data_IF_750777933657
#
_entry.id   IF_750777933657
#
_cell.length_a   1.000
_cell.length_b   1.000
_cell.length_c   1.000
_cell.angle_alpha   90.00
_cell.angle_beta   90.00
_cell.angle_gamma   90.00
#
_symmetry.space_group_name_H-M   'P 1'
#
loop_
_entity.id
_entity.type
_entity.pdbx_description
1 polymer ?
#
# COMPACT_ATOMS: atom_id res chain seq x y z
N UNK A 1 5.80 5.30 19.50
CA UNK A 1 5.47 6.44 19.74
C UNK A 1 3.74 6.72 20.63
N UNK A 2 3.91 7.72 21.99
CA UNK A 2 2.72 8.24 22.27
C UNK A 2 1.78 9.01 21.34
N UNK A 3 0.68 8.61 20.89
CA UNK A 3 -0.81 9.40 20.31
C UNK A 3 -2.07 8.99 20.41
N UNK A 4 -2.16 10.69 20.77
CA UNK A 4 -3.80 10.43 21.65
C UNK A 4 -3.68 9.63 23.24
N UNK A 5 -2.67 9.24 23.84
CA UNK A 5 -3.01 9.00 25.22
C UNK A 5 -3.04 7.26 24.92
N UNK A 6 -2.59 6.79 23.96
CA UNK A 6 -2.41 5.73 23.31
C UNK A 6 -0.82 5.18 22.64
N UNK A 7 -0.10 4.28 23.11
CA UNK A 7 1.18 4.17 22.69
C UNK A 7 1.21 2.67 21.31
N UNK A 8 1.89 3.44 20.34
CA UNK A 8 1.84 2.78 19.05
C UNK A 8 3.21 2.28 18.85
N UNK A 9 3.19 0.89 18.30
CA UNK A 9 4.90 0.76 18.68
C UNK A 9 5.08 -0.11 17.09
N UNK A 10 6.58 -0.04 16.64
CA UNK A 10 6.64 -0.75 15.39
C UNK A 10 6.27 -2.06 15.71
N UNK A 11 5.98 -3.29 14.35
CA UNK A 11 6.02 -4.64 14.32
C UNK A 11 6.91 -5.33 15.04
N UNK A 12 7.89 -5.36 14.40
CA UNK A 12 9.43 -5.70 15.41
C UNK A 12 9.65 -4.60 16.74
N UNK A 13 9.46 -4.61 18.09
CA UNK A 13 10.30 -3.88 18.76
C UNK A 13 11.35 -2.80 19.17
N UNK A 14 11.89 -2.59 18.36
CA UNK A 14 13.59 -2.13 18.48
C UNK A 14 13.63 -1.11 18.45
N UNK A 15 14.66 -0.70 19.25
CA UNK A 15 15.03 0.75 19.49
C UNK A 15 15.92 1.00 18.51
N UNK A 16 15.84 1.49 17.35
CA UNK A 16 16.81 1.75 16.33
C UNK A 16 17.53 3.14 16.47
N UNK A 17 17.06 3.79 17.83
CA UNK A 17 17.69 5.17 17.61
C UNK A 17 16.92 6.30 16.79
N UNK A 18 17.93 7.72 16.51
CA UNK A 18 17.36 8.63 15.39
C UNK A 18 17.65 7.97 13.99
N UNK A 19 16.02 8.27 13.45
CA UNK A 19 16.06 7.98 12.17
C UNK A 19 15.46 9.10 11.18
N UNK A 20 16.31 8.89 9.95
CA UNK A 20 16.04 9.56 8.80
C UNK A 20 14.63 8.61 8.50
N UNK A 21 14.30 9.96 7.42
CA UNK A 21 13.43 9.25 6.32
C UNK A 21 13.34 8.49 5.97
N UNK A 22 14.83 8.10 5.08
CA UNK A 22 15.03 7.24 4.37
C UNK A 22 14.97 5.63 4.78
N UNK A 23 16.27 5.75 5.97
CA UNK A 23 16.15 4.78 6.68
C UNK A 23 14.99 4.29 7.75
N UNK A 24 13.71 4.82 7.79
CA UNK A 24 12.48 4.73 8.31
C UNK A 24 12.12 3.87 7.06
N UNK A 25 11.79 4.37 5.88
CA UNK A 25 11.60 3.62 4.66
C UNK A 25 12.08 1.86 4.53
N UNK A 26 13.54 1.99 4.40
CA UNK A 26 14.53 0.95 4.70
C UNK A 26 13.96 -0.01 5.38
N UNK A 27 14.15 0.32 6.76
CA UNK A 27 13.74 -0.69 8.03
C UNK A 27 12.43 -1.23 8.41
N UNK A 28 11.24 -0.04 7.65
CA UNK A 28 9.53 -0.02 7.48
C UNK A 28 9.18 0.19 9.23
N UNK A 29 9.79 1.32 9.39
CA UNK A 29 9.94 2.02 10.72
C UNK A 29 8.54 2.71 10.63
N UNK A 30 7.67 1.86 11.34
CA UNK A 30 6.12 2.31 11.59
C UNK A 30 5.79 3.38 12.27
N UNK A 31 6.19 3.90 13.35
CA UNK A 31 6.14 4.44 14.53
C UNK A 31 6.86 5.78 13.66
N UNK A 32 8.11 6.25 12.59
CA UNK A 32 7.86 7.43 12.28
C UNK A 32 6.74 7.77 11.00
N UNK A 33 6.32 6.82 10.60
CA UNK A 33 5.04 7.23 9.93
C UNK A 33 3.57 7.57 10.79
N UNK A 34 3.88 7.19 11.85
CA UNK A 34 2.53 7.34 12.47
C UNK A 34 2.53 8.56 13.39
N UNK A 35 4.08 8.99 13.54
CA UNK A 35 4.06 10.41 13.89
C UNK A 35 3.58 11.20 12.56
N UNK A 36 4.11 11.25 11.62
CA UNK A 36 3.86 11.89 9.98
C UNK A 36 2.12 12.08 10.04
N UNK A 37 1.75 10.85 9.95
CA UNK A 37 0.37 10.71 10.00
C UNK A 37 -0.29 11.72 11.39
N UNK A 38 -0.14 11.38 12.37
CA UNK A 38 -0.47 12.17 13.36
C UNK A 38 -0.35 13.82 13.01
N UNK A 39 0.69 14.22 12.99
CA UNK A 39 0.73 15.37 11.94
C UNK A 39 0.31 16.48 11.45
N UNK A 40 0.23 15.57 9.77
CA UNK A 40 -0.92 15.81 9.18
C UNK A 40 -2.09 15.80 9.72
N UNK A 41 -2.86 15.28 10.54
CA UNK A 41 -4.05 14.69 11.02
C UNK A 41 -4.40 16.52 12.19
N UNK A 42 -3.33 16.70 12.98
CA UNK A 42 -3.20 17.86 13.30
C UNK A 42 -3.47 18.69 12.93
N UNK A 43 -2.86 19.55 11.67
CA UNK A 43 -2.87 20.24 10.74
C UNK A 43 -3.85 20.37 10.00
N UNK A 44 -4.87 19.17 9.54
CA UNK A 44 -6.09 18.68 9.18
C UNK A 44 -7.44 19.28 10.22
N UNK A 45 -6.83 19.34 11.47
CA UNK A 45 -8.14 19.58 12.23
C UNK A 45 -8.42 20.99 12.54
N UNK A 46 -7.68 22.03 11.89
CA UNK A 46 -8.31 23.42 11.32
C UNK A 46 -9.62 23.04 11.21
N UNK A 47 -10.19 22.23 10.47
CA UNK A 47 -11.07 21.99 9.95
C UNK A 47 -11.92 20.36 10.50
N UNK A 48 -13.21 20.74 11.52
CA UNK A 48 -13.52 19.75 11.99
C UNK A 48 -13.60 18.59 11.97
N UNK A 49 -12.90 17.31 12.36
CA UNK A 49 -13.10 16.04 12.14
C UNK A 49 -14.26 15.57 12.29
N UNK A 50 -15.49 16.31 12.64
CA UNK A 50 -16.91 15.38 12.86
C UNK A 50 -16.89 15.34 11.51
N UNK A 51 -17.41 14.16 10.90
CA UNK A 51 -17.87 14.43 9.51
C UNK A 51 -19.39 14.15 9.43
N UNK A 52 -19.95 15.35 8.46
CA UNK A 52 -21.29 15.84 9.07
C UNK A 52 -22.25 15.87 7.08
N UNK A 53 -21.30 15.79 6.50
CA UNK A 53 -21.31 16.05 5.25
C UNK A 53 -20.95 15.16 3.53
N UNK A 54 -21.19 14.23 2.89
CA UNK A 54 -20.87 14.23 2.00
C UNK A 54 -19.91 15.24 0.95
N UNK A 55 -19.61 16.39 1.31
CA UNK A 55 -18.91 17.52 0.60
C UNK A 55 -17.85 17.54 1.55
N UNK A 56 -17.10 17.03 2.47
CA UNK A 56 -16.25 17.54 3.31
C UNK A 56 -14.71 17.23 2.15
N UNK A 57 -14.18 18.47 2.59
CA UNK A 57 -12.59 18.44 2.06
C UNK A 57 -11.80 17.21 2.39
N UNK A 58 -11.40 16.44 1.05
CA UNK A 58 -10.50 15.98 1.39
C UNK A 58 -9.10 16.16 1.87
N UNK A 59 -8.48 15.55 3.18
CA UNK A 59 -7.30 16.39 3.45
C UNK A 59 -5.91 15.61 2.98
N UNK A 60 -4.97 15.75 3.26
CA UNK A 60 -3.78 15.68 2.41
C UNK A 60 -3.51 14.68 1.98
N UNK A 61 -3.49 13.76 3.32
CA UNK A 61 -2.58 12.24 3.27
C UNK A 61 -3.70 11.62 1.66
N UNK A 62 -5.01 11.75 2.12
CA UNK A 62 -6.14 10.73 1.12
C UNK A 62 -6.39 11.47 0.12
N UNK A 63 -6.00 12.83 0.10
CA UNK A 63 -5.96 13.51 -1.78
C UNK A 63 -4.09 12.80 -2.81
N UNK A 64 -3.37 12.80 -1.37
CA UNK A 64 -2.05 11.88 -2.21
C UNK A 64 -2.38 10.65 -2.42
N UNK A 65 -3.41 9.46 -2.10
CA UNK A 65 -3.77 8.39 -1.91
C UNK A 65 -4.06 8.50 -3.14
N UNK A 66 -5.70 9.47 -2.99
CA UNK A 66 -5.94 9.30 -4.95
C UNK A 66 -5.25 9.86 -6.08
N UNK A 67 -4.01 10.96 -5.86
CA UNK A 67 -3.57 11.16 -6.54
C UNK A 67 -2.62 10.12 -7.42
N UNK A 68 -2.35 8.95 -6.59
CA UNK A 68 -1.74 7.66 -6.95
C UNK A 68 -2.52 6.70 -7.32
N UNK A 69 -3.26 7.05 -8.00
CA UNK A 69 -4.55 6.08 -8.30
C UNK A 69 -5.42 4.90 -7.36
N UNK A 70 -5.24 5.02 -5.85
CA UNK A 70 -5.78 4.48 -4.96
C UNK A 70 -7.28 4.83 -5.01
N UNK A 71 -7.82 3.62 -4.58
CA UNK A 71 -10.02 4.49 -4.49
C UNK A 71 -10.32 4.38 -5.81
N UNK A 72 -10.28 4.35 -6.59
CA UNK A 72 -10.85 4.48 -8.05
C UNK A 72 -10.40 3.60 -9.30
N UNK A 73 -11.10 3.06 -10.02
CA UNK A 73 -10.66 2.54 -11.21
C UNK A 73 -9.46 2.85 -11.46
N UNK A 74 -8.46 1.87 -11.92
CA UNK A 74 -7.30 1.83 -12.84
C UNK A 74 -7.74 2.24 -14.29
N UNK A 75 -9.26 2.02 -14.58
CA UNK A 75 -9.09 2.01 -15.78
C UNK A 75 -8.54 1.01 -16.94
N UNK A 76 -8.37 -0.36 -16.34
CA UNK A 76 -7.93 -1.44 -17.44
C UNK A 76 -8.94 -1.71 -18.27
N UNK A 77 -8.95 -2.22 -19.51
CA UNK A 77 -9.88 -2.80 -20.42
C UNK A 77 -10.51 -3.87 -20.21
N UNK A 78 -10.47 -4.49 -18.64
CA UNK A 78 -11.31 -5.73 -18.00
C UNK A 78 -12.69 -4.94 -17.24
N UNK A 79 -14.04 -6.05 -17.54
CA UNK A 79 -15.23 -5.39 -16.73
C UNK A 79 -14.99 -5.88 -15.09
N UNK A 80 -15.78 -5.43 -14.28
CA UNK A 80 -15.70 -5.47 -13.02
C UNK A 80 -14.20 -5.38 -12.37
N UNK A 81 -13.82 -4.32 -12.18
CA UNK A 81 -12.37 -4.06 -11.58
C UNK A 81 -13.37 -3.29 -10.45
N UNK A 82 -12.22 -3.80 -8.96
CA UNK A 82 -12.25 -3.08 -7.85
C UNK A 82 -11.84 -2.28 -7.29
N UNK A 83 -12.06 -1.07 -6.86
CA UNK A 83 -11.25 0.12 -6.92
C UNK A 83 -11.07 0.23 -5.54
N UNK A 84 -11.05 -0.41 -4.47
CA UNK A 84 -10.03 -0.65 -2.98
C UNK A 84 -11.06 0.61 -2.06
N UNK A 85 -10.06 1.38 -1.40
CA UNK A 85 -10.77 2.16 -0.41
C UNK A 85 -9.62 3.55 -0.19
N UNK A 86 -10.31 4.47 -0.58
CA UNK A 86 -9.19 5.56 0.08
C UNK A 86 -10.17 6.46 1.45
N UNK A 87 -10.00 6.22 2.77
CA UNK A 87 -11.08 6.69 3.65
C UNK A 87 -10.80 8.27 3.99
N UNK A 88 -11.44 8.94 2.88
CA UNK A 88 -11.89 10.52 2.58
C UNK A 88 -13.14 10.48 4.18
N UNK A 89 -13.02 11.95 4.18
CA UNK A 89 -14.36 12.50 5.22
C UNK A 89 -15.40 11.91 4.19
N UNK A 90 -15.88 12.32 3.48
CA UNK A 90 -17.38 11.68 2.51
C UNK A 90 -17.22 10.28 2.24
N UNK A 91 -16.38 9.52 2.16
CA UNK A 91 -16.25 8.18 2.49
C UNK A 91 -16.73 7.94 3.82
N UNK A 92 -16.07 8.38 5.04
CA UNK A 92 -16.46 8.07 6.21
C UNK A 92 -17.90 8.08 6.19
N UNK A 93 -18.43 9.53 6.30
CA UNK A 93 -19.71 9.84 6.28
C UNK A 93 -20.78 9.17 5.43
N UNK A 94 -20.67 8.41 4.51
CA UNK A 94 -21.17 7.48 3.49
C UNK A 94 -21.21 6.38 4.27
N UNK A 95 -20.08 5.46 4.85
CA UNK A 95 -19.85 4.42 5.80
C UNK A 95 -20.52 4.74 7.25
N UNK A 96 -20.72 5.42 7.43
CA UNK A 96 -21.21 6.10 8.88
C UNK A 96 -22.74 5.50 9.09
N UNK A 97 -23.21 6.37 7.95
CA UNK A 97 -24.52 6.81 8.13
C UNK A 97 -25.41 5.15 7.40
N UNK A 98 -24.71 4.46 6.83
CA UNK A 98 -25.50 2.92 6.25
C UNK A 98 -25.07 2.08 7.57
N UNK A 99 -24.48 2.28 8.49
CA UNK A 99 -24.04 1.43 9.42
C UNK A 99 -24.13 2.38 10.68
N UNK A 100 -24.93 2.76 11.17
CA UNK A 100 -25.38 3.86 12.02
C UNK A 100 -26.15 3.25 13.06
N UNK A 101 -27.46 2.83 12.28
CA UNK A 101 -28.48 1.84 12.85
C UNK A 101 -27.87 0.48 13.54
N UNK A 102 -27.22 -0.46 12.83
CA UNK A 102 -26.84 -1.55 12.97
C UNK A 102 -26.28 -1.31 14.35
N UNK A 103 -24.94 -0.94 14.47
CA UNK A 103 -24.14 -0.18 15.29
C UNK A 103 -25.01 0.07 17.27
N UNK A 104 -25.87 1.24 16.39
CA UNK A 104 -26.63 1.57 17.85
C UNK A 104 -27.21 0.37 18.45
N UNK A 105 -27.71 -0.08 17.60
CA UNK A 105 -28.57 -1.75 18.18
C UNK A 105 -27.77 -2.73 18.51
N UNK A 106 -26.23 -3.30 17.85
CA UNK A 106 -25.63 -4.15 18.74
C UNK A 106 -24.87 -3.29 19.74
N UNK A 107 -24.52 -2.04 20.23
CA UNK A 107 -24.52 -1.52 21.16
C UNK A 107 -25.06 -1.10 22.52
N UNK A 108 -25.77 -1.74 22.23
CA UNK A 108 -26.78 -1.62 23.48
C UNK A 108 -26.49 -1.71 24.82
N UNK A 109 -26.30 -3.24 25.19
CA UNK A 109 -25.92 -3.76 26.11
C UNK A 109 -24.36 -2.89 26.68
N UNK A 110 -23.46 -3.06 25.69
CA UNK A 110 -22.19 -2.33 26.34
C UNK A 110 -21.43 -3.15 27.25
N UNK A 111 -21.55 -5.05 26.99
CA UNK A 111 -21.14 -5.72 28.01
C UNK A 111 -20.12 -6.47 27.28
N UNK A 112 -20.22 -7.26 26.12
CA UNK A 112 -19.07 -7.62 25.17
C UNK A 112 -18.27 -6.93 24.60
N UNK A 113 -16.92 -6.90 24.06
CA UNK A 113 -16.22 -5.81 23.71
C UNK A 113 -16.56 -5.96 22.26
N UNK A 114 -17.23 -6.52 21.26
CA UNK A 114 -17.82 -6.29 20.05
C UNK A 114 -18.80 -5.44 20.42
N UNK A 115 -19.71 -5.51 21.48
CA UNK A 115 -20.92 -3.96 21.89
C UNK A 115 -20.36 -3.07 22.08
N UNK A 116 -19.27 -2.97 22.87
CA UNK A 116 -18.05 -1.71 23.33
C UNK A 116 -18.09 -0.83 22.18
N UNK A 117 -17.37 -1.90 21.08
CA UNK A 117 -16.81 -1.10 19.47
C UNK A 117 -18.67 -0.74 18.81
N UNK A 118 -19.32 -1.38 19.34
CA UNK A 118 -20.63 -1.23 18.64
C UNK A 118 -21.16 0.34 18.88
N UNK A 119 -21.06 0.27 20.43
CA UNK A 119 -21.57 1.56 21.35
C UNK A 119 -20.41 2.60 20.50
N UNK A 120 -19.25 2.22 20.57
CA UNK A 120 -18.34 3.65 20.28
C UNK A 120 -18.41 4.03 19.00
N UNK A 121 -18.57 3.07 17.93
CA UNK A 121 -18.79 3.56 16.41
C UNK A 121 -20.59 4.28 16.22
N UNK A 122 -21.43 3.84 16.88
CA UNK A 122 -22.73 4.17 16.82
C UNK A 122 -22.37 5.83 17.21
N UNK A 123 -21.65 6.27 18.39
CA UNK A 123 -21.98 7.86 18.69
C UNK A 123 -21.05 8.20 18.19
N UNK A 124 -19.61 7.91 17.63
CA UNK A 124 -18.38 8.48 17.45
C UNK A 124 -18.22 8.22 15.87
N UNK A 125 -18.64 7.22 15.50
CA UNK A 125 -18.34 6.54 13.79
C UNK A 125 -18.08 7.38 13.00
N UNK A 126 -18.61 8.84 13.25
CA UNK A 126 -18.45 10.20 11.81
C UNK A 126 -17.37 10.96 12.33
N UNK A 127 -16.56 10.53 13.36
CA UNK A 127 -15.16 11.20 13.80
C UNK A 127 -14.32 10.24 13.29
N UNK A 128 -12.85 11.32 12.07
CA UNK A 128 -12.03 10.87 12.18
C UNK A 128 -10.84 11.10 13.15
N UNK A 129 -10.59 10.22 13.64
CA UNK A 129 -9.83 9.73 14.67
C UNK A 129 -8.41 10.04 14.50
N UNK A 130 -7.62 10.27 15.62
CA UNK A 130 -6.06 10.04 15.52
C UNK A 130 -5.34 8.78 15.60
N UNK A 131 -6.43 8.29 15.84
CA UNK A 131 -5.95 6.58 15.88
C UNK A 131 -5.95 6.01 14.46
N UNK A 132 -7.16 6.43 13.78
CA UNK A 132 -7.38 6.27 12.07
C UNK A 132 -6.38 7.03 11.34
N UNK A 133 -6.05 7.89 11.66
CA UNK A 133 -4.87 9.07 10.72
C UNK A 133 -3.53 8.04 11.22
N UNK A 134 -3.23 7.73 11.93
CA UNK A 134 -1.80 7.18 12.23
C UNK A 134 -2.09 5.58 11.64
N UNK A 135 -2.97 4.78 11.28
CA UNK A 135 -2.91 3.30 11.01
C UNK A 135 -3.17 3.52 9.24
N UNK A 136 -3.88 4.82 8.65
CA UNK A 136 -3.74 4.83 7.09
C UNK A 136 -2.85 5.27 6.71
N UNK A 137 -2.00 6.19 7.74
CA UNK A 137 -0.62 6.51 7.58
C UNK A 137 0.61 5.77 6.72
N UNK A 138 0.35 4.10 7.70
CA UNK A 138 1.18 2.80 7.18
C UNK A 138 0.40 1.48 6.22
N UNK A 139 -1.14 2.27 5.62
CA UNK A 139 -1.42 1.66 4.90
C UNK A 139 -2.42 0.41 5.42
N UNK A 140 -2.65 0.73 6.64
CA UNK A 140 -3.90 0.13 7.43
C UNK A 140 -5.14 0.82 7.77
N UNK A 141 -6.10 0.04 8.75
CA UNK A 141 -7.11 0.74 8.85
C UNK A 141 -8.18 0.54 7.98
N UNK A 142 -8.77 1.73 7.37
CA UNK A 142 -9.75 1.37 6.36
C UNK A 142 -9.16 1.36 4.76
N UNK A 143 -7.90 1.82 4.50
CA UNK A 143 -7.39 1.84 3.52
C UNK A 143 -7.44 -0.02 3.04
N UNK A 144 -7.95 -0.10 1.67
CA UNK A 144 -7.64 -1.14 1.00
C UNK A 144 -7.46 -0.72 -0.54
N UNK A 145 -6.77 -1.79 -1.09
CA UNK A 145 -5.80 -1.78 -2.38
C UNK A 145 -5.82 -2.89 -2.72
N UNK A 146 -5.95 -2.91 -4.25
CA UNK A 146 -6.14 -4.18 -5.34
C UNK A 146 -4.37 -4.09 -5.49
N UNK A 147 -3.87 -5.56 -5.86
CA UNK A 147 -2.62 -5.60 -6.84
C UNK A 147 -2.47 -4.63 -7.80
N UNK A 148 -3.77 -4.67 -8.75
CA UNK A 148 -3.39 -4.11 -10.12
C UNK A 148 -3.09 -2.23 -9.57
N UNK A 149 -3.59 -1.86 -8.68
CA UNK A 149 -3.96 -0.06 -8.46
C UNK A 149 -2.45 -0.48 -7.80
N UNK A 150 -2.12 -1.11 -6.95
CA UNK A 150 -0.71 -0.97 -6.75
C UNK A 150 0.12 -1.21 -7.19
N UNK A 151 0.44 -2.59 -8.29
CA UNK A 151 1.32 -2.10 -9.68
C UNK A 151 1.13 -0.93 -10.45
N UNK A 152 -0.10 -0.47 -10.62
CA UNK A 152 0.09 1.19 -11.38
C UNK A 152 0.94 1.83 -10.83
N UNK A 153 0.34 2.26 -9.01
CA UNK A 153 1.00 3.01 -8.42
C UNK A 153 2.92 2.84 -8.34
N UNK A 154 3.29 2.08 -8.57
CA UNK A 154 4.50 1.32 -9.00
C UNK A 154 5.29 1.87 -9.90
N UNK A 155 4.50 1.44 -11.05
CA UNK A 155 4.74 1.80 -12.08
C UNK A 155 4.93 3.75 -12.47
N UNK A 156 4.03 3.83 -12.18
CA UNK A 156 4.08 5.60 -11.92
C UNK A 156 5.18 6.12 -11.18
N UNK A 157 5.71 5.51 -9.94
CA UNK A 157 7.03 5.79 -9.16
C UNK A 157 8.01 5.26 -10.03
N UNK A 158 8.38 4.03 -10.85
CA UNK A 158 9.03 3.58 -11.34
C UNK A 158 9.71 4.81 -12.50
N UNK A 159 8.33 5.11 -13.48
CA UNK A 159 8.35 6.03 -14.66
C UNK A 159 8.93 7.25 -14.38
N UNK A 160 8.79 7.76 -13.72
CA UNK A 160 8.91 9.17 -13.36
C UNK A 160 7.86 10.23 -13.00
N UNK A 161 6.70 9.85 -12.71
CA UNK A 161 6.04 10.07 -11.86
C UNK A 161 4.17 9.95 -13.12
N UNK A 162 4.72 9.12 -14.01
CA UNK A 162 3.15 9.02 -15.35
C UNK A 162 2.52 8.27 -14.91
N UNK A 163 1.05 7.95 -14.62
CA UNK A 163 0.18 6.90 -14.25
C UNK A 163 -0.41 6.83 -15.48
N UNK A 164 -0.57 5.84 -15.94
CA UNK A 164 -1.24 4.82 -16.94
C UNK A 164 -2.33 4.02 -16.77
N UNK A 165 -3.63 4.01 -17.95
CA UNK A 165 -4.46 3.01 -17.44
C UNK A 165 -3.96 1.57 -18.19
N UNK A 166 -4.03 0.94 -17.08
CA UNK A 166 -3.56 -0.53 -17.86
C UNK A 166 -4.28 -0.79 -19.00
N UNK A 167 -3.40 -1.70 -20.16
CA UNK A 167 -4.43 -2.37 -21.20
C UNK A 167 -3.57 -4.01 -21.08
N UNK A 168 -4.48 -4.90 -21.41
CA UNK A 168 -4.36 -6.77 -21.46
C UNK A 168 -3.83 -6.40 -23.48
N UNK A 169 -4.94 -5.84 -23.97
CA UNK A 169 -4.37 -5.49 -25.46
C UNK A 169 -3.51 -4.81 -25.59
N UNK A 170 -2.36 -5.93 -26.25
CA UNK A 170 -1.37 -4.91 -26.76
C UNK A 170 -1.33 -4.48 -28.38
N UNK A 171 -2.06 -4.65 -28.91
CA UNK A 171 -2.74 -5.07 -30.72
C UNK A 171 -3.41 -5.14 -31.07
N UNK A 172 -4.36 -4.70 -32.43
CA UNK A 172 -5.45 -5.67 -33.33
C UNK A 172 -4.39 -6.55 -34.07
N UNK A 173 -4.46 -7.42 -34.57
CA UNK A 173 -3.54 -7.78 -35.62
C UNK A 173 -4.95 -8.90 -36.67
N UNK A 174 -4.66 -9.12 -37.76
CA UNK A 174 -5.37 -9.96 -38.96
C UNK A 174 -4.97 -11.35 -38.70
N UNK A 175 -5.81 -12.07 -39.68
CA UNK A 175 -4.80 -13.39 -39.38
C UNK A 175 -3.90 -13.50 -39.78
N UNK A 176 -3.74 -13.21 -40.61
CA UNK A 176 -1.97 -13.44 -41.25
C UNK A 176 -1.05 -12.81 -40.40
N UNK A 177 -0.90 -12.31 -39.26
CA UNK A 177 -0.46 -11.92 -37.90
C UNK A 177 -0.01 -10.30 -38.35
N UNK A 178 -0.62 -9.62 -39.44
CA UNK A 178 -0.05 -8.20 -39.64
C UNK A 178 -0.73 -7.04 -38.41
N UNK A 179 -0.32 -6.59 -38.00
CA UNK A 179 -0.36 -5.64 -37.09
C UNK A 179 -1.52 -4.22 -37.54
N UNK A 180 -2.47 -4.34 -37.36
CA UNK A 180 -3.14 -2.91 -37.91
C UNK A 180 -3.74 -1.95 -36.84
N UNK A 181 -3.30 -1.95 -35.74
CA UNK A 181 -3.10 -0.72 -34.81
C UNK A 181 -2.80 -1.46 -33.48
N UNK A 182 -1.76 -0.61 -32.80
CA UNK A 182 -1.04 -0.68 -31.58
C UNK A 182 -1.99 -0.17 -30.90
N UNK A 183 -2.10 -0.79 -29.41
CA UNK A 183 -3.08 -0.42 -28.27
C UNK A 183 -1.93 0.67 -27.07
N UNK A 184 -2.25 1.88 -27.30
CA UNK A 184 -1.55 2.61 -26.36
C UNK A 184 -2.03 2.93 -25.20
N UNK A 185 -1.94 2.06 -23.89
CA UNK A 185 -2.60 2.88 -22.88
C UNK A 185 -2.13 4.37 -22.46
N UNK A 186 -3.83 4.88 -22.45
CA UNK A 186 -3.39 6.50 -22.08
C UNK A 186 -3.02 6.85 -20.71
N UNK A 187 -2.74 8.08 -20.68
CA UNK A 187 -2.35 9.04 -19.73
C UNK A 187 -3.40 9.45 -18.58
N UNK A 188 -3.67 8.41 -17.49
CA UNK A 188 -4.64 8.58 -16.53
C UNK A 188 -4.14 9.27 -15.44
N UNK A 189 -2.96 10.38 -15.30
CA UNK A 189 -2.97 11.72 -14.59
C UNK A 189 -0.73 11.35 -14.29
N UNK A 190 -0.84 12.51 -13.45
CA UNK A 190 0.82 12.46 -12.84
C UNK A 190 0.81 12.39 -11.54
N UNK A 191 1.23 12.07 -10.90
CA UNK A 191 2.10 12.10 -9.63
C UNK A 191 2.63 13.69 -9.14
N UNK A 192 1.98 13.98 -8.15
CA UNK A 192 2.08 15.60 -7.53
C UNK A 192 3.22 15.88 -6.82
N UNK A 193 4.34 14.98 -7.13
CA UNK A 193 5.50 14.96 -6.25
C UNK A 193 6.77 15.47 -6.90
N UNK A 194 7.32 16.20 -6.91
CA UNK A 194 8.72 16.69 -7.29
C UNK A 194 9.40 15.59 -7.60
N UNK A 195 10.53 15.60 -8.80
CA UNK A 195 11.24 14.62 -9.31
C UNK A 195 12.66 14.28 -8.30
N UNK A 196 13.26 15.06 -6.87
CA UNK A 196 14.00 15.11 -6.57
C UNK A 196 13.37 14.19 -5.51
N UNK A 197 12.06 14.36 -4.92
CA UNK A 197 11.96 13.58 -4.06
C UNK A 197 11.22 11.81 -4.48
N UNK A 198 10.78 11.51 -5.69
CA UNK A 198 10.94 10.85 -6.24
C UNK A 198 11.84 9.72 -6.18
N UNK A 199 12.70 10.40 -6.77
CA UNK A 199 14.34 10.08 -7.27
C UNK A 199 14.92 9.42 -5.39
N UNK A 200 14.76 10.11 -3.98
CA UNK A 200 14.88 9.79 -3.13
C UNK A 200 13.75 8.82 -2.46
N UNK A 201 12.45 8.55 -2.93
CA UNK A 201 11.68 7.31 -2.63
C UNK A 201 12.50 6.21 -3.48
N UNK A 202 12.81 6.07 -4.67
CA UNK A 202 13.59 4.98 -5.62
C UNK A 202 14.34 4.61 -4.54
N UNK A 203 15.42 5.44 -4.13
CA UNK A 203 16.81 5.39 -3.54
C UNK A 203 16.53 4.67 -2.28
N UNK A 204 15.65 4.70 -1.64
CA UNK A 204 15.47 4.15 -0.51
C UNK A 204 14.37 2.52 -0.76
N UNK A 205 13.81 3.01 -1.75
CA UNK A 205 13.29 1.40 -2.29
C UNK A 205 14.19 0.51 -2.66
N UNK A 206 15.19 0.59 -3.22
CA UNK A 206 16.54 0.22 -3.58
C UNK A 206 17.10 -0.49 -2.67
N UNK A 207 17.49 0.46 -1.67
CA UNK A 207 18.28 0.17 -0.37
C UNK A 207 17.41 -1.00 0.59
N UNK A 208 16.05 -1.37 0.36
CA UNK A 208 14.99 -1.95 1.04
C UNK A 208 15.28 -3.59 0.41
N UNK A 209 16.09 -3.58 -0.74
CA UNK A 209 16.15 -4.79 -1.29
C UNK A 209 17.73 -5.50 -1.19
N UNK A 210 18.50 -4.42 -0.96
CA UNK A 210 19.50 -4.48 -0.53
C UNK A 210 20.52 -4.83 0.77
N UNK A 211 19.68 -3.86 1.95
CA UNK A 211 20.23 -3.95 3.57
C UNK A 211 19.13 -3.68 4.08
N UNK A 212 17.22 -3.45 3.82
CA UNK A 212 16.19 -3.65 4.07
C UNK A 212 15.52 -4.92 4.71
N UNK A 213 14.53 -4.39 4.84
CA UNK A 213 13.20 -5.67 5.30
C UNK A 213 13.15 -6.71 4.03
N UNK A 214 13.47 -6.62 2.55
CA UNK A 214 13.54 -7.77 1.53
C UNK A 214 14.81 -8.43 1.68
N UNK A 215 16.26 -7.69 1.90
CA UNK A 215 17.72 -8.58 1.75
C UNK A 215 17.82 -9.50 1.77
N UNK A 216 17.18 -10.02 3.03
CA UNK A 216 17.41 -11.56 3.48
C UNK A 216 16.80 -12.84 2.42
N UNK A 217 15.20 -12.11 1.41
CA UNK A 217 14.35 -12.60 0.35
C UNK A 217 15.47 -12.85 -0.70
N UNK A 218 16.34 -11.58 -0.87
CA UNK A 218 17.08 -11.51 -2.40
C UNK A 218 18.91 -11.83 -2.13
N UNK A 219 18.95 -12.85 -1.04
CA UNK A 219 20.62 -13.38 -0.78
C UNK A 219 20.98 -13.98 -2.22
N UNK A 220 21.91 -13.69 -2.31
CA UNK A 220 22.54 -14.79 -3.82
C UNK A 220 21.77 -14.12 -5.04
N UNK A 221 20.58 -13.26 -5.42
CA UNK A 221 20.36 -12.45 -6.36
C UNK A 221 21.50 -11.42 -6.78
N UNK A 222 22.08 -11.30 -7.98
CA UNK A 222 22.95 -10.42 -8.82
C UNK A 222 22.40 -8.76 -8.54
N UNK A 223 21.81 -8.36 -7.49
CA UNK A 223 21.49 -7.06 -7.84
C UNK A 223 22.59 -6.19 -8.19
N UNK A 224 23.60 -6.59 -8.21
CA UNK A 224 24.67 -5.40 -9.19
C UNK A 224 24.50 -5.17 -10.72
N UNK A 225 23.47 -6.80 -11.27
CA UNK A 225 23.43 -6.65 -12.96
C UNK A 225 22.02 -6.16 -12.90
N UNK A 226 21.33 -6.48 -12.23
CA UNK A 226 19.78 -6.62 -12.20
C UNK A 226 19.39 -5.96 -10.89
N UNK A 227 19.15 -4.40 -10.50
CA UNK A 227 18.65 -3.99 -9.27
C UNK A 227 17.46 -3.95 -9.96
N UNK A 228 17.06 -4.52 -8.11
CA UNK A 228 15.79 -4.42 -7.95
C UNK A 228 15.38 -3.61 -6.88
N UNK A 229 13.93 -2.34 -7.29
CA UNK A 229 13.88 -2.06 -5.73
C UNK A 229 12.50 -2.22 -5.42
N UNK A 230 11.81 -2.71 -4.17
CA UNK A 230 10.32 -2.71 -3.85
C UNK A 230 10.22 -2.64 -2.53
N UNK A 231 9.12 -2.62 -1.56
CA UNK A 231 8.76 -2.55 -0.22
C UNK A 231 8.04 -4.05 0.17
N UNK A 232 8.33 -4.45 1.36
CA UNK A 232 7.39 -5.29 1.67
C UNK A 232 6.49 -4.83 2.67
N UNK A 233 5.26 -5.24 2.99
CA UNK A 233 4.40 -4.49 3.72
C UNK A 233 3.40 -5.89 4.37
N UNK A 234 3.05 -5.70 5.51
CA UNK A 234 2.34 -6.65 6.17
C UNK A 234 0.89 -6.12 6.82
N UNK A 235 -0.05 -6.71 5.77
CA UNK A 235 -1.77 -6.17 6.05
C UNK A 235 -1.96 -6.96 7.17
N UNK A 236 -1.97 -6.30 8.67
CA UNK A 236 -2.79 -7.43 9.61
C UNK A 236 -4.72 -7.44 9.61
N UNK A 237 -4.96 -8.04 9.48
CA UNK A 237 -6.12 -9.17 9.59
C UNK A 237 -6.85 -9.39 11.26
N UNK A 238 -7.64 -9.17 11.41
CA UNK A 238 -8.98 -9.02 13.03
C UNK A 238 -8.94 -10.92 12.76
N UNK A 239 -8.43 -11.44 13.65
CA UNK A 239 -8.36 -12.99 13.71
C UNK A 239 -7.75 -13.79 12.52
N UNK A 240 -7.32 -13.05 11.95
CA UNK A 240 -6.52 -14.14 10.79
C UNK A 240 -4.78 -14.07 11.05
N UNK A 241 -4.27 -14.53 10.08
CA UNK A 241 -2.90 -14.50 9.83
C UNK A 241 -2.81 -13.17 8.84
N UNK A 242 -1.93 -12.35 9.20
CA UNK A 242 -1.95 -11.16 8.17
C UNK A 242 -1.77 -11.16 6.98
N UNK A 243 -2.02 -10.40 5.81
CA UNK A 243 -1.51 -10.67 4.30
C UNK A 243 -0.26 -10.12 4.13
N UNK A 244 0.29 -11.04 3.12
CA UNK A 244 1.93 -10.55 3.05
C UNK A 244 1.83 -9.96 1.69
N UNK A 245 2.25 -9.06 1.67
CA UNK A 245 2.52 -7.83 0.68
C UNK A 245 4.38 -7.38 0.14
N UNK A 246 4.39 -7.75 -1.44
CA UNK A 246 5.47 -7.34 -1.75
C UNK A 246 5.05 -6.43 -3.11
N UNK A 247 5.45 -5.46 -3.19
CA UNK A 247 5.65 -4.73 -4.40
C UNK A 247 6.82 -4.29 -4.76
N UNK A 248 7.15 -4.00 -5.86
CA UNK A 248 8.86 -4.34 -6.62
C UNK A 248 9.05 -3.69 -8.39
N UNK A 249 9.56 -3.08 -8.60
CA UNK A 249 9.93 -3.02 -10.04
C UNK A 249 11.20 -2.76 -10.59
N UNK A 250 11.58 -3.56 -11.46
CA UNK A 250 13.40 -3.51 -12.09
C UNK A 250 13.46 -3.00 -13.48
N UNK A 251 14.34 -3.08 -14.26
CA UNK A 251 16.07 -2.70 -13.26
C UNK A 251 15.49 -1.27 -12.72
N UNK A 252 16.06 -1.07 -12.03
CA UNK A 252 16.11 -0.12 -11.19
C UNK A 252 16.29 2.04 -11.87
N UNK A 253 17.04 1.60 -12.90
CA UNK A 253 17.62 2.62 -13.63
C UNK A 253 16.38 2.79 -15.11
N UNK A 254 16.16 1.80 -16.04
CA UNK A 254 15.58 1.74 -16.84
C UNK A 254 14.02 0.64 -16.32
N UNK A 255 13.33 1.13 -15.84
CA UNK A 255 12.23 0.07 -15.00
C UNK A 255 11.27 -0.64 -16.59
N UNK A 256 11.70 -2.03 -16.55
CA UNK A 256 10.66 -2.39 -17.65
C UNK A 256 9.27 -3.26 -16.62
N UNK A 257 9.59 -3.99 -16.02
CA UNK A 257 8.23 -4.20 -15.19
C UNK A 257 8.08 -4.28 -13.84
N UNK A 258 6.63 -4.26 -13.45
CA UNK A 258 6.63 -4.26 -11.68
C UNK A 258 5.85 -5.37 -11.35
N UNK A 259 6.16 -5.43 -10.17
CA UNK A 259 5.51 -7.01 -9.50
C UNK A 259 5.06 -6.26 -8.29
N UNK A 260 3.38 -6.96 -8.10
CA UNK A 260 2.52 -6.36 -6.92
C UNK A 260 2.26 -7.36 -6.52
N UNK A 261 2.61 -8.47 -5.25
CA UNK A 261 2.19 -9.68 -5.15
C UNK A 261 1.17 -9.46 -3.66
N UNK A 262 0.22 -9.69 -3.18
CA UNK A 262 -0.46 -9.90 -2.12
C UNK A 262 -1.02 -11.17 -1.94
N UNK A 263 -0.65 -11.80 -0.48
CA UNK A 263 -0.73 -13.70 -0.37
C UNK A 263 -1.68 -13.29 1.08
N UNK A 264 -2.96 -13.76 0.87
CA UNK A 264 -3.71 -13.22 1.68
C UNK A 264 -3.22 -14.22 3.47
N UNK A 265 -3.87 -14.45 4.20
CA UNK A 265 -3.59 -15.29 5.36
C UNK A 265 -2.20 -15.83 5.87
N UNK A 266 -1.05 -15.07 5.17
CA UNK A 266 0.23 -16.04 4.83
C UNK A 266 1.40 -15.15 5.73
N UNK A 267 1.56 -14.08 6.88
CA UNK A 267 1.96 -13.96 7.55
C UNK A 267 2.62 -12.74 7.20
N UNK A 268 4.00 -12.48 7.19
CA UNK A 268 5.02 -10.88 6.88
C UNK A 268 5.49 -11.60 5.40
N UNK A 269 5.67 -9.77 4.64
CA UNK A 269 5.96 -10.02 3.48
C UNK A 269 7.08 -10.30 3.25
N UNK A 270 7.80 -9.47 4.17
CA UNK A 270 9.79 -10.46 3.78
C UNK A 270 9.85 -11.98 3.67
N UNK A 271 8.98 -12.67 4.84
CA UNK A 271 9.12 -14.19 4.99
C UNK A 271 8.22 -14.75 3.50
N UNK A 272 7.43 -13.78 3.03
CA UNK A 272 6.58 -15.15 1.84
C UNK A 272 6.40 -14.02 0.87
N UNK A 273 5.93 -13.24 0.63
CA UNK A 273 5.92 -12.59 -0.80
C UNK A 273 6.73 -11.58 -1.59
N UNK A 274 8.17 -11.50 -0.18
CA UNK A 274 9.09 -11.13 -1.59
C UNK A 274 10.28 -12.41 -1.24
N UNK A 275 10.61 -13.24 -0.94
CA UNK A 275 11.25 -14.68 -1.65
C UNK A 275 10.20 -14.97 -2.99
N UNK A 276 8.82 -14.94 -3.01
CA UNK A 276 7.95 -15.44 -4.10
C UNK A 276 8.16 -14.70 -5.38
N UNK A 277 8.35 -13.44 -5.40
CA UNK A 277 8.49 -12.06 -6.04
C UNK A 277 10.01 -12.31 -6.60
N UNK A 278 10.07 -13.12 -5.34
CA UNK A 278 12.19 -12.76 -6.07
C UNK A 278 12.57 -14.10 -7.09
N UNK A 279 11.97 -15.21 -7.07
CA UNK A 279 11.59 -16.22 -7.99
C UNK A 279 11.39 -15.77 -9.48
N UNK A 280 9.94 -14.68 -9.32
CA UNK A 280 9.57 -14.54 -10.63
C UNK A 280 10.65 -13.45 -10.99
N UNK A 281 11.43 -12.67 -10.75
CA UNK A 281 13.04 -12.28 -11.31
C UNK A 281 13.94 -13.06 -11.67
N UNK A 282 13.88 -14.18 -10.90
CA UNK A 282 14.74 -15.05 -11.68
C UNK A 282 14.76 -15.52 -12.52
N UNK A 283 12.87 -16.30 -12.76
CA UNK A 283 12.33 -16.51 -13.93
C UNK A 283 12.18 -15.59 -15.43
N UNK A 284 12.29 -13.86 -15.20
CA UNK A 284 11.92 -13.05 -15.63
C UNK A 284 13.70 -12.83 -16.60
N UNK A 285 14.47 -12.74 -15.66
CA UNK A 285 15.65 -12.35 -16.36
C UNK A 285 16.67 -13.88 -16.24
N UNK A 286 16.11 -15.12 -16.53
CA UNK A 286 17.21 -16.27 -16.94
C UNK A 286 18.35 -16.62 -15.53
N UNK A 287 17.92 -16.41 -14.51
CA UNK A 287 18.80 -16.84 -13.22
C UNK A 287 18.13 -17.74 -12.80
N UNK A 288 17.31 -19.16 -12.82
CA UNK A 288 16.88 -20.07 -13.03
C UNK A 288 18.04 -20.90 -12.37
N UNK A 289 18.12 -21.40 -11.70
CA UNK A 289 19.53 -22.03 -11.27
C UNK A 289 20.52 -21.82 -10.59
N UNK A 290 20.37 -20.61 -10.27
CA UNK A 290 20.51 -19.79 -9.60
C UNK A 290 20.12 -19.60 -7.09
N UNK A 291 19.07 -20.32 -7.60
CA UNK A 291 18.22 -20.43 -6.54
C UNK A 291 18.92 -20.65 -4.63
N UNK A 292 19.00 -19.54 -4.14
CA UNK A 292 18.62 -19.53 -3.01
C UNK A 292 17.59 -20.58 -2.16
N UNK A 293 17.76 -21.70 -1.49
CA UNK A 293 16.80 -21.68 -0.66
C UNK A 293 15.93 -21.15 -0.10
N UNK A 294 15.00 -21.71 -0.12
CA UNK A 294 14.03 -21.24 0.77
C UNK A 294 14.11 -21.41 2.26
N UNK A 295 13.74 -20.15 3.38
CA UNK A 295 13.71 -20.92 4.78
C UNK A 295 12.62 -21.93 4.74
N UNK A 296 12.83 -23.20 5.09
CA UNK A 296 12.24 -24.18 5.01
C UNK A 296 10.21 -23.87 5.86
N UNK A 297 9.86 -23.12 5.49
CA UNK A 297 8.06 -22.86 6.09
C UNK A 297 7.57 -24.09 5.74
N UNK A 298 7.53 -25.00 6.42
CA UNK A 298 6.61 -26.19 6.68
C UNK A 298 5.12 -24.94 6.09
N UNK A 299 4.62 -25.36 5.36
CA UNK A 299 2.73 -25.02 5.26
C UNK A 299 2.03 -26.01 6.46
N UNK A 300 1.41 -25.72 6.95
CA UNK A 300 0.43 -26.33 7.80
C UNK A 300 -0.68 -27.11 7.76
#
# INVERSE_FOLDING_TARGET
VDIGGRTFLNDTPVNSGPMTLHTALVQSCDTVFYQLGYDLWRRDNRQANVVTSAHEPVQKMQRMELAWGFGRSTGIDLPQESTGTVPTRAWLYGFYSRHKKLWCQQGKQYGSYAERIAYENCHYGNIWEPGQAVNAAIGQGYVTVTPLQLASAYAALANGGTLYSPRVGAALVRPDGRVVRRIVPPVAGHLPVAKPVLRYIRHALADVVTQGTAAPAFAGFPLHTVCVAGKTGTAQVAGKLATSVFASYAPCSHPKYVIAMMIPASGYGADVSAPAVRQIWDGIYGLEGRQAALPGGRLP
#
